data_IF_160762076039
#
_entry.id   IF_160762076039
#
_cell.length_a   1.000
_cell.length_b   1.000
_cell.length_c   1.000
_cell.angle_alpha   90.00
_cell.angle_beta   90.00
_cell.angle_gamma   90.00
#
_symmetry.space_group_name_H-M   'P 1'
#
loop_
_entity.id
_entity.type
_entity.pdbx_description
1 polymer ?
#
# COMPACT_ATOMS: atom_id res chain seq x y z
N UNK A 1 -0.36 9.70 -28.01
CA UNK A 1 1.14 9.35 -27.84
C UNK A 1 1.20 8.16 -28.00
N UNK A 2 0.13 7.19 -27.94
CA UNK A 2 0.56 5.51 -28.36
C UNK A 2 1.51 5.68 -29.27
N UNK A 3 0.73 6.16 -30.46
CA UNK A 3 1.27 5.89 -32.21
C UNK A 3 3.09 6.86 -32.23
N UNK A 4 2.89 7.57 -31.13
CA UNK A 4 4.39 8.11 -31.62
C UNK A 4 5.33 7.50 -30.99
N UNK A 5 5.54 6.78 -29.81
CA UNK A 5 6.03 5.60 -28.94
C UNK A 5 6.17 4.59 -29.35
N UNK A 6 5.32 4.19 -30.51
CA UNK A 6 5.94 2.43 -30.85
C UNK A 6 6.67 2.64 -32.12
N UNK A 7 7.52 1.65 -32.40
CA UNK A 7 8.46 1.02 -33.47
C UNK A 7 7.42 0.76 -34.80
N UNK A 8 6.28 0.42 -34.60
CA UNK A 8 4.99 0.08 -35.51
C UNK A 8 3.94 -0.16 -34.65
N UNK A 9 3.12 0.57 -35.68
CA UNK A 9 1.40 0.51 -34.75
C UNK A 9 0.67 -0.18 -36.25
N UNK A 10 -0.02 -1.01 -35.88
CA UNK A 10 -1.44 -1.79 -36.77
C UNK A 10 -3.19 -1.10 -36.50
N UNK A 11 -4.10 -0.27 -37.04
CA UNK A 11 -4.68 -0.48 -36.84
C UNK A 11 -5.94 -1.08 -37.69
N UNK A 12 -6.44 -1.76 -37.74
CA UNK A 12 -7.76 -2.45 -38.20
C UNK A 12 -9.58 -2.13 -37.96
N UNK A 13 -10.09 -1.31 -38.90
CA UNK A 13 -11.35 -0.54 -38.20
C UNK A 13 -12.20 -1.41 -39.06
N UNK A 14 -13.34 -1.72 -38.54
CA UNK A 14 -14.37 -2.86 -39.19
C UNK A 14 -15.43 -1.75 -39.13
N UNK A 15 -16.32 -1.09 -40.02
CA UNK A 15 -16.81 0.07 -39.95
C UNK A 15 -17.80 -0.03 -41.65
N UNK A 16 -19.15 -0.01 -41.56
CA UNK A 16 -20.00 0.78 -42.95
C UNK A 16 -19.62 -0.67 -44.00
N UNK A 17 -19.83 -2.20 -43.26
CA UNK A 17 -19.34 -2.93 -44.21
C UNK A 17 -18.22 -3.31 -44.51
N UNK A 18 -17.25 -2.77 -44.23
CA UNK A 18 -15.62 -2.46 -44.71
C UNK A 18 -14.75 -3.10 -43.78
N UNK A 19 -13.64 -3.41 -44.49
CA UNK A 19 -12.67 -3.58 -43.44
C UNK A 19 -11.63 -2.17 -43.73
N UNK A 20 -10.92 -1.50 -42.86
CA UNK A 20 -9.90 -0.20 -42.98
C UNK A 20 -8.46 -1.13 -42.71
N UNK A 21 -7.71 -1.00 -42.95
CA UNK A 21 -5.84 -0.99 -42.41
C UNK A 21 -5.50 0.42 -42.46
N UNK A 22 -4.79 0.70 -41.64
CA UNK A 22 -3.56 1.85 -41.58
C UNK A 22 -2.49 1.28 -40.73
N UNK A 23 -1.18 1.44 -41.32
CA UNK A 23 0.18 1.11 -40.51
C UNK A 23 0.88 2.79 -40.32
N UNK A 24 1.46 2.40 -39.48
CA UNK A 24 2.44 3.59 -38.80
C UNK A 24 3.71 3.23 -38.17
N UNK A 25 4.71 3.89 -38.69
CA UNK A 25 6.10 3.68 -38.01
C UNK A 25 6.76 4.76 -37.22
N UNK A 26 6.51 4.45 -35.90
CA UNK A 26 7.30 5.36 -35.09
C UNK A 26 6.16 7.23 -35.28
N UNK A 27 4.82 6.97 -35.27
CA UNK A 27 3.71 7.99 -35.58
C UNK A 27 3.69 8.20 -37.17
N UNK A 28 4.41 7.77 -37.95
CA UNK A 28 4.25 8.42 -39.37
C UNK A 28 3.50 7.51 -39.70
N UNK A 29 2.33 7.92 -40.71
CA UNK A 29 1.63 7.08 -41.72
C UNK A 29 2.78 6.47 -42.93
N UNK A 30 2.57 5.20 -42.81
CA UNK A 30 3.52 4.08 -44.19
C UNK A 30 3.05 4.34 -45.31
N UNK A 31 1.50 4.34 -45.62
CA UNK A 31 0.32 4.75 -46.54
C UNK A 31 -0.94 5.54 -46.80
N UNK A 32 -1.60 5.93 -47.14
CA UNK A 32 -2.89 6.07 -47.12
C UNK A 32 -3.87 4.63 -46.68
N UNK A 33 -5.04 5.07 -46.20
CA UNK A 33 -5.84 4.09 -45.58
C UNK A 33 -6.25 3.10 -46.63
N UNK A 34 -6.34 1.56 -46.28
CA UNK A 34 -6.21 0.78 -47.78
C UNK A 34 -7.62 0.30 -46.55
N UNK A 35 -8.51 0.26 -48.04
CA UNK A 35 -9.92 -0.70 -47.91
C UNK A 35 -9.22 -2.58 -48.33
N UNK A 36 -9.79 -3.68 -47.16
CA UNK A 36 -8.89 -4.50 -47.30
C UNK A 36 -10.40 -5.69 -47.88
N UNK A 37 -11.61 -5.41 -47.61
CA UNK A 37 -12.91 -6.19 -47.74
C UNK A 37 -13.53 -5.44 -47.26
N UNK A 38 -14.89 -6.66 -47.31
CA UNK A 38 -16.28 -6.61 -46.72
C UNK A 38 -16.22 -7.16 -45.57
N UNK A 39 -17.31 -6.71 -44.67
CA UNK A 39 -17.46 -7.45 -43.61
C UNK A 39 -18.78 -6.72 -42.72
N UNK A 40 -19.05 -8.11 -42.21
CA UNK A 40 -20.34 -7.46 -41.22
C UNK A 40 -20.07 -7.59 -39.90
N UNK A 41 -18.63 -7.15 -39.56
CA UNK A 41 -18.39 -6.89 -37.89
C UNK A 41 -18.19 -5.67 -37.73
N UNK A 42 -18.39 -4.68 -36.54
CA UNK A 42 -18.19 -3.41 -36.09
C UNK A 42 -17.07 -3.64 -35.26
N UNK A 43 -16.17 -2.47 -34.85
CA UNK A 43 -14.86 -2.99 -33.94
C UNK A 43 -13.81 -1.93 -34.61
N UNK A 44 -12.91 -2.14 -33.77
CA UNK A 44 -11.50 -1.78 -34.14
C UNK A 44 -10.11 -2.27 -33.55
N UNK A 45 -9.01 -2.49 -33.93
CA UNK A 45 -8.30 -4.06 -33.63
C UNK A 45 -6.70 -2.95 -33.58
N UNK A 46 -6.25 -2.56 -32.60
CA UNK A 46 -5.07 -1.62 -32.73
C UNK A 46 -3.85 -3.05 -32.24
N UNK A 47 -2.85 -3.01 -33.02
CA UNK A 47 -1.44 -3.67 -32.70
C UNK A 47 -0.36 -2.99 -32.65
N UNK A 48 0.19 -2.73 -31.51
CA UNK A 48 1.65 -2.29 -31.94
C UNK A 48 2.98 -2.77 -31.14
N UNK A 49 4.07 -2.36 -31.30
CA UNK A 49 5.25 -2.89 -30.18
C UNK A 49 5.65 -1.36 -29.86
N UNK A 50 6.25 -1.31 -28.76
CA UNK A 50 6.63 -0.48 -27.99
C UNK A 50 8.66 0.44 -28.61
N UNK A 51 8.71 1.54 -29.06
CA UNK A 51 9.71 2.00 -29.47
C UNK A 51 11.12 1.50 -28.54
N UNK A 52 11.75 0.48 -28.79
CA UNK A 52 12.87 0.00 -27.85
C UNK A 52 14.17 0.88 -27.56
N UNK A 53 14.11 2.17 -28.87
CA UNK A 53 15.19 3.63 -28.73
C UNK A 53 14.50 4.63 -27.62
N UNK A 54 13.13 4.60 -26.89
CA UNK A 54 12.70 4.97 -26.41
C UNK A 54 12.63 4.50 -24.94
N UNK A 55 11.74 3.24 -25.07
CA UNK A 55 12.15 2.75 -23.67
C UNK A 55 12.74 1.81 -22.97
N UNK A 56 13.61 1.78 -21.92
CA UNK A 56 14.52 0.79 -21.22
C UNK A 56 13.86 -0.86 -21.31
N UNK A 57 12.18 -0.62 -21.20
CA UNK A 57 11.96 -2.19 -20.63
C UNK A 57 10.89 -1.91 -21.64
N UNK A 58 10.38 -2.97 -22.69
CA UNK A 58 9.56 -3.20 -23.81
C UNK A 58 8.81 -4.50 -23.31
N UNK A 59 9.17 -5.39 -22.56
CA UNK A 59 8.57 -6.76 -21.70
C UNK A 59 7.23 -6.08 -21.33
N UNK A 60 6.13 -6.45 -21.27
CA UNK A 60 5.56 -6.05 -20.81
C UNK A 60 4.69 -7.02 -18.91
N UNK A 61 4.64 -6.80 -18.11
CA UNK A 61 4.24 -7.13 -16.92
C UNK A 61 2.80 -7.75 -17.00
N UNK A 62 2.49 -9.07 -16.74
CA UNK A 62 1.38 -9.57 -16.94
C UNK A 62 0.58 -9.24 -15.89
N UNK A 63 1.29 -9.36 -14.75
CA UNK A 63 0.44 -9.23 -13.38
C UNK A 63 -0.01 -8.01 -13.22
N UNK A 64 0.00 -6.82 -13.60
CA UNK A 64 0.13 -5.86 -13.68
C UNK A 64 -1.06 -5.54 -15.30
N UNK A 65 -1.24 -6.43 -16.09
CA UNK A 65 -2.11 -5.94 -16.59
C UNK A 65 -3.56 -6.74 -17.03
N UNK A 66 -3.40 -8.50 -15.65
CA UNK A 66 -4.65 -8.81 -15.63
C UNK A 66 -5.20 -8.28 -14.01
N UNK A 67 -4.04 -7.41 -13.12
CA UNK A 67 -4.80 -6.65 -11.90
C UNK A 67 -6.12 -5.65 -13.09
N UNK A 68 -5.49 -4.79 -13.98
CA UNK A 68 -6.14 -3.83 -14.22
C UNK A 68 -7.32 -4.38 -15.03
N UNK A 69 -7.43 -5.29 -15.89
CA UNK A 69 -8.17 -6.02 -16.75
C UNK A 69 -9.49 -6.44 -15.42
N UNK A 70 -9.01 -7.04 -14.31
CA UNK A 70 -10.11 -7.36 -13.30
C UNK A 70 -10.73 -6.58 -13.20
N UNK A 71 -10.06 -5.37 -12.34
CA UNK A 71 -10.93 -3.64 -11.45
C UNK A 71 -11.43 -3.08 -13.33
N UNK A 72 -11.39 -3.31 -14.21
CA UNK A 72 -11.86 -2.59 -15.65
C UNK A 72 -13.27 -3.40 -15.35
N UNK A 73 -13.20 -4.40 -15.21
CA UNK A 73 -14.48 -5.40 -15.48
C UNK A 73 -15.54 -5.32 -13.80
N UNK A 74 -14.96 -4.96 -12.88
CA UNK A 74 -16.16 -4.57 -11.82
C UNK A 74 -16.63 -2.88 -12.07
N UNK A 75 -15.58 -2.14 -12.84
CA UNK A 75 -16.39 -0.82 -12.89
C UNK A 75 -17.06 -0.96 -14.01
N UNK A 76 -17.15 -1.75 -15.07
CA UNK A 76 -18.12 -1.80 -15.98
C UNK A 76 -18.76 -3.36 -16.01
N UNK A 77 -20.14 -3.30 -15.45
CA UNK A 77 -21.11 -4.35 -15.44
C UNK A 77 -21.59 -4.93 -16.70
N UNK A 78 -21.26 -5.87 -17.04
CA UNK A 78 -21.39 -7.01 -18.00
C UNK A 78 -20.11 -6.88 -19.24
N UNK A 79 -19.36 -5.94 -19.17
CA UNK A 79 -18.01 -6.06 -20.33
C UNK A 79 -17.59 -7.44 -19.80
N UNK A 80 -17.33 -8.06 -21.09
CA UNK A 80 -16.60 -9.26 -21.36
C UNK A 80 -15.32 -8.37 -21.74
N UNK A 81 -13.75 -8.80 -20.98
CA UNK A 81 -12.80 -8.95 -21.36
C UNK A 81 -12.14 -10.17 -21.46
N UNK A 82 -11.09 -10.25 -22.38
CA UNK A 82 -10.23 -11.38 -22.54
C UNK A 82 -8.55 -10.98 -22.54
N UNK A 83 -8.04 -11.78 -21.91
CA UNK A 83 -6.30 -11.75 -21.70
C UNK A 83 -5.56 -12.87 -22.39
N UNK A 84 -4.78 -12.65 -23.35
CA UNK A 84 -4.13 -14.02 -23.96
C UNK A 84 -2.62 -13.62 -23.71
N UNK A 85 -1.66 -14.77 -23.23
CA UNK A 85 -0.62 -14.06 -23.09
C UNK A 85 0.22 -15.24 -24.08
N UNK A 86 1.28 -14.99 -25.26
CA UNK A 86 1.41 -15.94 -25.84
C UNK A 86 2.77 -15.86 -26.05
N UNK A 87 3.18 -15.53 -25.02
CA UNK A 87 4.74 -15.80 -24.23
C UNK A 87 5.12 -17.21 -24.09
N UNK A 88 4.34 -17.89 -23.17
CA UNK A 88 4.36 -18.70 -22.16
C UNK A 88 3.80 -19.67 -22.80
N UNK A 89 3.31 -21.35 -23.20
CA UNK A 89 2.92 -22.13 -23.35
C UNK A 89 2.62 -23.35 -22.79
N UNK A 90 2.00 -23.92 -22.05
CA UNK A 90 1.32 -25.51 -21.08
C UNK A 90 2.03 -26.13 -21.81
N UNK A 91 2.37 -27.35 -21.00
CA UNK A 91 2.61 -28.65 -21.99
C UNK A 91 1.55 -29.36 -22.71
N UNK A 92 0.82 -28.79 -22.84
CA UNK A 92 -0.26 -28.94 -24.23
C UNK A 92 -0.08 -27.97 -25.45
N UNK A 93 0.77 -27.06 -25.54
CA UNK A 93 1.04 -25.75 -26.63
C UNK A 93 -0.44 -24.85 -26.66
N UNK A 94 -0.57 -24.79 -25.48
CA UNK A 94 -1.92 -23.38 -24.95
C UNK A 94 -1.49 -22.24 -24.55
N UNK A 95 -1.33 -21.02 -24.87
CA UNK A 95 -0.63 -19.78 -24.25
C UNK A 95 -2.16 -19.84 -22.67
N UNK A 96 -1.55 -18.71 -21.89
CA UNK A 96 -2.21 -18.56 -20.97
C UNK A 96 -3.49 -17.92 -21.73
N UNK A 97 -4.56 -18.29 -20.97
CA UNK A 97 -5.79 -17.30 -21.11
C UNK A 97 -6.43 -16.71 -20.17
N UNK A 98 -7.41 -16.18 -19.97
CA UNK A 98 -7.82 -15.54 -18.88
C UNK A 98 -9.25 -14.79 -18.82
N UNK A 99 -10.23 -14.80 -18.80
CA UNK A 99 -11.88 -13.70 -19.15
C UNK A 99 -11.52 -12.75 -17.90
N UNK A 100 -12.34 -11.99 -18.25
CA UNK A 100 -12.88 -10.84 -16.87
C UNK A 100 -14.39 -10.73 -17.09
N UNK A 101 -15.09 -10.60 -16.33
CA UNK A 101 -16.58 -10.31 -16.51
C UNK A 101 -16.75 -10.39 -14.83
N UNK A 102 -18.00 -9.00 -15.11
CA UNK A 102 -18.57 -9.16 -13.39
C UNK A 102 -20.44 -8.51 -14.12
N UNK A 103 -20.96 -9.42 -13.02
CA UNK A 103 -22.60 -8.83 -12.93
C UNK A 103 -23.18 -8.16 -11.50
N UNK A 104 -22.02 -8.30 -10.78
CA UNK A 104 -22.17 -7.84 -9.36
C UNK A 104 -21.18 -5.98 -9.11
N UNK A 105 -21.07 -5.44 -10.30
CA UNK A 105 -20.09 -4.80 -10.42
C UNK A 105 -18.93 -4.41 -9.30
N UNK A 106 -19.38 -3.47 -8.60
CA UNK A 106 -18.13 -2.77 -7.40
C UNK A 106 -18.63 -3.56 -5.72
N UNK A 107 -19.88 -4.10 -5.95
CA UNK A 107 -19.89 -5.39 -4.69
C UNK A 107 -19.08 -6.64 -4.98
N UNK A 108 -18.70 -7.26 -6.31
CA UNK A 108 -18.01 -7.92 -6.36
C UNK A 108 -16.20 -7.35 -6.02
N UNK A 109 -16.52 -6.06 -6.83
CA UNK A 109 -14.84 -5.78 -6.32
C UNK A 109 -14.01 -5.31 -4.68
N UNK A 110 -14.98 -5.21 -3.78
CA UNK A 110 -15.10 -4.66 -2.66
C UNK A 110 -15.08 -6.17 -1.95
N UNK A 111 -15.61 -7.08 -2.02
CA UNK A 111 -15.79 -8.46 -1.70
C UNK A 111 -14.16 -9.15 -2.61
N UNK A 112 -14.01 -8.84 -3.82
CA UNK A 112 -12.59 -9.05 -3.75
C UNK A 112 -11.08 -8.78 -3.37
N UNK A 113 -11.32 -7.29 -3.13
CA UNK A 113 -10.46 -6.51 -1.97
C UNK A 113 -10.36 -6.82 -0.74
N UNK A 114 -11.70 -7.21 0.04
CA UNK A 114 -12.13 -7.91 1.17
C UNK A 114 -11.67 -9.20 1.61
N UNK A 115 -11.16 -9.49 0.46
CA UNK A 115 -11.00 -11.45 0.72
C UNK A 115 -9.83 -11.91 1.53
N UNK A 116 -9.23 -11.35 1.55
CA UNK A 116 -8.20 -12.00 2.58
C UNK A 116 -8.51 -11.39 4.25
N UNK A 117 -9.62 -10.66 4.11
CA UNK A 117 -9.71 -10.04 5.66
C UNK A 117 -11.38 -10.99 6.10
N UNK A 118 -11.11 -10.74 7.52
CA UNK A 118 -12.71 -11.06 8.29
C UNK A 118 -13.39 -10.49 8.14
N UNK A 119 -14.90 -10.72 7.28
CA UNK A 119 -16.18 -9.55 7.00
C UNK A 119 -16.39 -9.39 7.99
N UNK A 120 -16.91 -8.15 9.13
CA UNK A 120 -18.20 -8.32 10.11
C UNK A 120 -19.51 -8.11 9.32
N UNK A 121 -19.44 -7.96 8.27
CA UNK A 121 -21.10 -7.69 6.97
C UNK A 121 -21.51 -8.55 6.21
N UNK A 122 -22.64 -9.15 6.43
CA UNK A 122 -22.52 -10.24 5.52
C UNK A 122 -22.87 -10.13 3.92
N UNK A 123 -22.91 -8.52 3.75
CA UNK A 123 -23.26 -8.20 2.19
C UNK A 123 -22.35 -6.50 2.21
N UNK A 124 -21.58 -6.18 1.33
CA UNK A 124 -21.11 -4.91 1.10
C UNK A 124 -22.48 -3.86 1.29
N UNK A 125 -22.55 -2.78 1.38
CA UNK A 125 -23.30 -2.07 1.15
C UNK A 125 -23.27 -1.06 -0.12
N UNK A 126 -24.25 -1.16 -0.79
CA UNK A 126 -23.67 -0.47 -1.99
C UNK A 126 -24.73 0.80 -2.15
N UNK A 127 -24.14 1.58 -2.89
CA UNK A 127 -24.99 3.19 -2.90
C UNK A 127 -24.99 3.34 -4.67
N UNK A 128 -25.77 3.76 -5.14
CA UNK A 128 -25.81 4.12 -6.68
C UNK A 128 -26.69 5.72 -6.37
N UNK A 129 -26.70 6.49 -7.44
CA UNK A 129 -27.28 7.62 -7.67
C UNK A 129 -26.36 9.10 -8.41
N UNK A 130 -27.63 9.69 -8.79
CA UNK A 130 -27.12 11.02 -9.43
C UNK A 130 -27.38 11.96 -9.31
N UNK A 131 -26.14 12.81 -8.87
CA UNK A 131 -26.37 14.14 -8.73
C UNK A 131 -25.70 15.58 -9.53
N UNK A 132 -26.16 16.63 -9.70
CA UNK A 132 -25.66 17.69 -10.00
C UNK A 132 -24.80 17.04 -11.52
N UNK A 133 -25.63 16.14 -12.64
CA UNK A 133 -24.69 15.55 -13.44
C UNK A 133 -23.71 14.32 -13.17
N UNK A 134 -23.72 13.99 -12.10
CA UNK A 134 -22.48 13.24 -11.53
C UNK A 134 -23.40 12.26 -11.11
N UNK A 135 -23.12 10.76 -11.79
CA UNK A 135 -22.85 9.36 -11.47
C UNK A 135 -22.17 8.67 -10.05
N UNK A 136 -22.93 8.26 -9.28
CA UNK A 136 -22.02 7.66 -8.11
C UNK A 136 -22.18 6.63 -7.54
N UNK A 137 -21.38 5.85 -7.86
CA UNK A 137 -21.49 4.60 -7.47
C UNK A 137 -20.21 4.17 -6.38
N UNK A 138 -21.11 3.77 -5.01
CA UNK A 138 -19.77 3.45 -4.09
C UNK A 138 -20.09 1.81 -3.30
N UNK A 139 -19.12 0.88 -3.24
CA UNK A 139 -19.60 0.04 -2.47
C UNK A 139 -19.07 -0.06 -0.94
N UNK A 140 -19.12 -0.49 -0.19
CA UNK A 140 -18.15 -0.55 1.26
C UNK A 140 -18.59 -1.97 1.70
N UNK A 141 -17.49 -2.55 2.80
CA UNK A 141 -17.54 -3.35 4.20
C UNK A 141 -17.13 -2.90 4.63
N UNK A 142 -17.39 -3.48 6.10
CA UNK A 142 -16.38 -3.75 7.34
C UNK A 142 -15.74 -4.88 7.58
N UNK A 143 -14.27 -5.21 8.26
CA UNK A 143 -13.62 -6.36 8.55
C UNK A 143 -13.33 -6.04 9.97
N UNK A 144 -12.73 -7.01 10.50
CA UNK A 144 -11.95 -6.98 11.86
C UNK A 144 -10.95 -6.18 11.65
N UNK A 145 -10.42 -5.95 10.77
CA UNK A 145 -8.82 -5.43 10.49
C UNK A 145 -8.50 -3.92 10.95
N UNK A 146 -7.29 -3.36 10.63
CA UNK A 146 -7.38 -2.03 11.77
C UNK A 146 -6.99 -0.84 10.75
N UNK A 147 -6.86 -1.56 9.14
CA UNK A 147 -6.60 -0.43 8.09
C UNK A 147 -7.65 -0.19 7.13
N UNK A 148 -7.26 1.05 6.89
CA UNK A 148 -8.48 1.87 5.73
C UNK A 148 -7.91 1.47 4.90
N UNK A 149 -9.18 0.72 3.70
CA UNK A 149 -8.42 0.34 2.01
C UNK A 149 -9.86 1.34 1.22
N UNK A 150 -9.34 2.20 0.70
CA UNK A 150 -10.84 2.58 -0.27
C UNK A 150 -9.68 2.79 -1.21
N UNK A 151 -10.19 2.17 -2.43
CA UNK A 151 -10.24 2.77 -4.00
C UNK A 151 -10.79 3.45 -4.57
N UNK A 152 -10.50 4.53 -5.41
CA UNK A 152 -11.47 5.60 -5.87
C UNK A 152 -11.05 5.17 -7.44
N UNK A 153 -12.37 5.86 -8.61
CA UNK A 153 -12.22 6.13 -9.33
C UNK A 153 -13.32 7.13 -10.27
N UNK A 154 -12.83 7.74 -11.10
CA UNK A 154 -13.50 8.65 -11.84
C UNK A 154 -13.34 8.07 -13.58
N UNK A 155 -14.49 7.98 -14.04
CA UNK A 155 -14.20 7.85 -15.50
C UNK A 155 -13.58 6.64 -15.80
N UNK A 156 -13.62 5.63 -14.83
CA UNK A 156 -12.17 4.51 -14.68
C UNK A 156 -11.21 4.50 -14.67
N UNK A 157 -10.39 6.02 -14.45
CA UNK A 157 -9.38 6.09 -14.21
C UNK A 157 -9.14 6.04 -12.31
N UNK A 158 -8.55 5.57 -11.74
CA UNK A 158 -7.93 5.07 -10.94
C UNK A 158 -7.31 6.78 -10.01
N UNK A 159 -8.02 7.15 -8.95
CA UNK A 159 -7.86 8.41 -8.68
C UNK A 159 -6.58 7.90 -6.78
N UNK A 160 -5.37 7.35 -7.14
CA UNK A 160 -4.70 7.19 -6.66
C UNK A 160 -4.44 8.07 -4.94
N UNK A 161 -4.20 9.09 -5.53
CA UNK A 161 -4.09 10.68 -4.21
C UNK A 161 -5.64 10.70 -3.57
N UNK A 162 -6.55 10.08 -4.23
CA UNK A 162 -7.89 10.25 -4.01
C UNK A 162 -8.59 11.91 -4.86
N UNK A 163 -9.15 12.81 -4.04
CA UNK A 163 -9.44 14.10 -4.54
C UNK A 163 -11.07 14.50 -4.06
N UNK A 164 -11.63 15.16 -4.28
CA UNK A 164 -12.95 15.30 -4.12
C UNK A 164 -14.41 14.58 -3.61
N UNK A 165 -14.12 13.89 -4.56
CA UNK A 165 -15.13 12.43 -4.30
C UNK A 165 -15.09 11.83 -3.07
N UNK A 166 -13.58 11.06 -2.75
CA UNK A 166 -12.99 10.85 -1.57
C UNK A 166 -13.37 11.57 -0.59
N UNK A 167 -13.44 12.91 -0.54
CA UNK A 167 -13.43 13.47 0.75
C UNK A 167 -14.80 13.76 0.98
N UNK A 168 -15.53 13.52 -0.24
CA UNK A 168 -17.38 13.68 -0.03
C UNK A 168 -17.50 12.62 0.83
N UNK A 169 -17.20 11.40 0.18
CA UNK A 169 -17.32 9.88 0.88
C UNK A 169 -17.33 9.95 2.39
N UNK A 170 -15.67 10.03 2.44
CA UNK A 170 -15.43 10.06 4.20
C UNK A 170 -16.31 10.91 4.67
N UNK A 171 -16.86 12.33 4.54
CA UNK A 171 -17.50 13.38 5.41
C UNK A 171 -18.86 12.70 5.73
N UNK A 172 -19.44 12.08 4.24
CA UNK A 172 -20.98 11.93 4.61
C UNK A 172 -20.58 10.32 5.67
N UNK A 173 -19.65 9.34 5.23
CA UNK A 173 -18.90 8.31 5.99
C UNK A 173 -19.41 8.61 7.41
N UNK A 174 -18.39 9.39 8.30
CA UNK A 174 -18.14 9.89 9.06
C UNK A 174 -19.60 10.71 9.76
N UNK A 175 -19.97 11.38 9.36
CA UNK A 175 -21.16 11.84 9.59
C UNK A 175 -22.13 11.75 10.26
N UNK A 176 -23.00 10.32 8.91
CA UNK A 176 -24.29 9.44 9.20
C UNK A 176 -23.94 8.48 10.50
N UNK A 177 -22.67 7.86 10.67
CA UNK A 177 -22.96 6.60 11.43
C UNK A 177 -22.35 7.92 12.56
N UNK A 178 -21.70 8.68 12.90
CA UNK A 178 -21.56 9.60 14.15
C UNK A 178 -23.40 10.22 14.58
N UNK A 179 -23.94 10.17 13.76
CA UNK A 179 -25.37 10.73 14.06
C UNK A 179 -26.47 9.69 14.08
N UNK A 180 -26.06 8.89 13.61
CA UNK A 180 -26.94 6.98 14.36
C UNK A 180 -26.03 6.75 15.74
N UNK A 181 -25.08 6.87 15.81
CA UNK A 181 -24.23 6.10 16.98
C UNK A 181 -24.15 7.56 18.09
N UNK A 182 -24.63 8.60 18.32
CA UNK A 182 -25.31 9.50 18.79
C UNK A 182 -26.45 9.09 19.40
N UNK A 183 -27.41 9.14 18.43
CA UNK A 183 -29.02 8.72 18.63
C UNK A 183 -29.03 7.37 19.35
N UNK A 184 -28.57 6.44 18.93
CA UNK A 184 -28.55 5.11 19.54
C UNK A 184 -28.53 5.09 21.52
N UNK A 185 -27.39 5.93 21.58
CA UNK A 185 -27.14 5.81 22.92
C UNK A 185 -25.46 5.58 23.27
N UNK A 186 -24.94 4.70 22.39
CA UNK A 186 -24.00 3.69 22.62
C UNK A 186 -22.93 4.54 23.13
N UNK A 187 -22.66 5.38 22.43
CA UNK A 187 -21.38 6.16 22.13
C UNK A 187 -21.08 6.86 24.16
N UNK A 188 -22.54 7.51 24.70
CA UNK A 188 -22.39 7.75 26.42
C UNK A 188 -22.09 6.58 27.65
N UNK A 189 -22.49 5.45 26.69
CA UNK A 189 -21.40 4.23 27.31
C UNK A 189 -20.07 4.21 27.46
N UNK A 190 -19.53 4.68 26.58
CA UNK A 190 -18.11 4.11 26.38
C UNK A 190 -17.02 5.48 26.92
N UNK A 191 -17.76 6.79 27.06
CA UNK A 191 -17.30 7.94 27.64
C UNK A 191 -15.90 8.36 27.07
N UNK A 192 -15.71 7.71 25.63
CA UNK A 192 -14.25 7.96 24.95
C UNK A 192 -14.79 9.55 23.82
N UNK A 193 -14.18 9.94 23.25
CA UNK A 193 -13.97 11.08 22.34
C UNK A 193 -13.50 10.11 21.24
N UNK A 194 -14.87 10.21 20.06
CA UNK A 194 -14.27 9.26 18.75
C UNK A 194 -14.49 10.82 17.49
N UNK A 195 -13.29 10.51 16.79
CA UNK A 195 -13.04 11.49 15.75
C UNK A 195 -13.08 10.34 14.32
N UNK A 196 -13.20 11.18 13.33
CA UNK A 196 -13.10 10.69 11.86
C UNK A 196 -12.74 9.90 11.31
N UNK A 197 -11.17 9.29 12.14
CA UNK A 197 -10.57 8.40 11.75
C UNK A 197 -11.13 6.65 12.48
N UNK A 198 -11.61 7.12 13.34
CA UNK A 198 -12.10 5.80 14.19
C UNK A 198 -13.20 4.95 13.24
N UNK A 199 -14.26 5.82 12.37
CA UNK A 199 -15.46 5.74 11.92
C UNK A 199 -14.35 4.68 10.52
N UNK A 200 -13.04 5.22 10.14
CA UNK A 200 -12.57 4.17 8.40
C UNK A 200 -11.69 3.00 9.49
N UNK A 201 -11.50 2.54 10.42
CA UNK A 201 -10.65 1.50 10.69
C UNK A 201 -11.52 0.06 10.27
N UNK A 202 -10.93 -0.40 9.69
CA UNK A 202 -11.36 -1.64 9.03
C UNK A 202 -12.64 -1.55 7.62
N UNK A 203 -12.78 -0.20 7.74
CA UNK A 203 -13.45 -0.18 6.02
C UNK A 203 -12.80 -0.73 4.81
N UNK A 204 -12.86 -1.00 4.29
CA UNK A 204 -12.79 -1.20 2.69
C UNK A 204 -13.78 -0.91 1.82
N UNK A 205 -12.85 -0.10 0.92
CA UNK A 205 -14.45 0.58 0.49
C UNK A 205 -14.15 1.11 -1.08
N UNK A 206 -14.92 1.25 -2.39
CA UNK A 206 -14.87 1.57 -3.92
C UNK A 206 -15.49 2.66 -4.03
N UNK A 207 -15.09 3.82 -4.49
CA UNK A 207 -16.00 4.81 -4.50
C UNK A 207 -15.45 5.30 -6.44
N UNK A 208 -16.45 5.05 -7.24
CA UNK A 208 -16.51 5.21 -8.73
C UNK A 208 -17.55 6.49 -8.93
N UNK A 209 -16.81 7.53 -9.58
CA UNK A 209 -18.17 8.64 -10.22
C UNK A 209 -17.47 8.41 -11.38
N UNK A 210 -18.62 9.13 -11.82
CA UNK A 210 -18.65 9.21 -13.97
C UNK A 210 -19.38 11.19 -13.75
N UNK A 211 -17.96 11.88 -14.41
CA UNK A 211 -18.34 13.57 -13.99
C UNK A 211 -18.08 13.46 -15.88
N UNK A 212 -18.70 14.80 -16.25
CA UNK A 212 -18.81 14.82 -17.58
C UNK A 212 -16.98 15.71 -17.70
N UNK A 213 -16.89 16.67 -17.26
CA UNK A 213 -15.68 17.52 -17.37
C UNK A 213 -14.78 17.20 -16.00
N UNK A 214 -14.09 16.17 -15.98
CA UNK A 214 -13.31 15.93 -14.74
C UNK A 214 -11.92 16.62 -15.07
N UNK A 215 -11.75 17.84 -13.80
CA UNK A 215 -10.99 18.74 -13.24
C UNK A 215 -9.61 17.94 -12.53
N UNK A 216 -8.34 17.77 -13.08
CA UNK A 216 -7.70 17.00 -12.33
C UNK A 216 -6.34 18.06 -11.67
N UNK A 217 -5.81 17.93 -10.39
CA UNK A 217 -4.75 18.22 -10.62
C UNK A 217 -3.58 17.55 -10.73
N UNK A 218 -2.63 18.69 -11.51
CA UNK A 218 -1.94 17.77 -11.98
C UNK A 218 -1.68 17.41 -13.38
N UNK A 219 -0.91 16.61 -14.18
CA UNK A 219 -0.72 15.81 -15.40
C UNK A 219 -1.14 13.90 -15.36
N UNK A 220 -0.58 13.78 -14.16
CA UNK A 220 -0.63 12.45 -14.05
C UNK A 220 -2.58 11.73 -13.74
N UNK A 221 -3.28 12.53 -14.04
CA UNK A 221 -4.91 12.59 -13.36
C UNK A 221 -5.19 11.75 -11.76
N UNK A 222 -4.15 11.88 -11.29
CA UNK A 222 -4.07 11.23 -10.13
C UNK A 222 -5.04 11.70 -8.70
N UNK A 223 -5.65 12.81 -8.94
CA UNK A 223 -6.19 13.61 -8.02
C UNK A 223 -7.12 14.49 -8.64
N UNK A 224 -8.78 14.19 -7.94
CA UNK A 224 -9.70 15.00 -8.99
C UNK A 224 -10.17 16.00 -7.57
N UNK A 225 -10.39 16.93 -8.49
CA UNK A 225 -10.35 18.79 -8.11
C UNK A 225 -12.00 19.52 -8.54
N UNK A 226 -12.93 18.71 -8.94
CA UNK A 226 -13.89 18.66 -9.12
C UNK A 226 -14.85 19.18 -7.73
N UNK A 227 -14.98 20.50 -6.97
CA UNK A 227 -15.78 20.67 -6.05
C UNK A 227 -17.36 20.02 -5.88
N UNK A 228 -18.00 20.20 -7.09
CA UNK A 228 -19.02 20.19 -7.13
C UNK A 228 -19.37 18.23 -7.03
N UNK A 229 -18.38 17.65 -7.55
CA UNK A 229 -18.98 16.15 -6.99
C UNK A 229 -18.13 16.09 -5.55
N UNK A 230 -17.79 16.96 -5.17
CA UNK A 230 -17.91 16.33 -3.03
C UNK A 230 -19.42 16.53 -2.82
N UNK A 231 -19.84 17.56 -3.26
CA UNK A 231 -21.37 17.72 -2.59
C UNK A 231 -22.14 16.60 -3.39
N UNK A 232 -21.93 16.05 -4.78
CA UNK A 232 -22.62 14.80 -5.04
C UNK A 232 -23.10 13.40 -4.55
N UNK A 233 -21.51 13.21 -4.17
CA UNK A 233 -21.11 11.54 -3.40
C UNK A 233 -21.93 12.19 -1.93
N UNK A 234 -21.11 13.00 -1.43
CA UNK A 234 -21.82 13.51 -0.26
C UNK A 234 -23.39 13.11 0.08
N UNK A 235 -24.20 13.71 -0.65
CA UNK A 235 -25.51 13.15 -0.36
C UNK A 235 -26.30 11.85 -0.97
N UNK A 236 -25.80 11.43 -2.00
CA UNK A 236 -26.19 9.75 -2.54
C UNK A 236 -25.54 8.97 -1.24
N UNK A 237 -24.35 9.39 -0.65
CA UNK A 237 -23.64 8.18 0.34
C UNK A 237 -24.03 8.45 1.47
N UNK A 238 -24.42 9.39 2.07
CA UNK A 238 -25.12 9.79 3.62
C UNK A 238 -26.86 8.98 3.45
N UNK A 239 -27.79 9.68 2.28
CA UNK A 239 -28.66 9.19 2.21
C UNK A 239 -29.31 7.36 2.05
N UNK A 240 -28.30 7.13 1.12
CA UNK A 240 -28.24 5.24 1.30
C UNK A 240 -27.62 4.64 2.82
N UNK A 241 -26.60 5.30 3.37
CA UNK A 241 -26.28 4.80 4.73
C UNK A 241 -27.14 4.97 5.95
N UNK A 242 -27.98 6.04 5.73
CA UNK A 242 -28.89 6.66 6.66
C UNK A 242 -29.96 5.93 6.42
N UNK A 243 -30.31 5.44 5.45
CA UNK A 243 -31.54 4.05 5.27
C UNK A 243 -31.28 2.99 5.91
N UNK A 244 -29.78 2.27 5.09
CA UNK A 244 -29.21 0.94 5.45
C UNK A 244 -29.49 0.62 6.97
N UNK A 245 -28.12 2.03 7.72
CA UNK A 245 -28.12 1.30 9.01
C UNK A 245 -29.85 1.50 10.11
N UNK A 246 -30.84 2.11 9.56
CA UNK A 246 -32.34 2.09 9.70
C UNK A 246 -32.92 0.83 9.92
N UNK A 247 -32.44 0.26 8.57
CA UNK A 247 -33.38 -1.30 8.08
C UNK A 247 -32.50 -2.19 8.76
N UNK A 248 -30.87 -2.39 9.31
CA UNK A 248 -29.92 -3.08 9.33
C UNK A 248 -29.80 -2.67 10.81
N UNK A 249 -29.98 -2.93 11.99
CA UNK A 249 -30.02 -2.69 13.13
C UNK A 249 -28.54 -3.38 13.59
N UNK A 250 -28.84 -4.76 13.70
CA UNK A 250 -27.71 -5.60 13.56
C UNK A 250 -26.17 -5.12 13.09
N UNK A 251 -26.46 -5.16 11.82
CA UNK A 251 -25.28 -4.98 11.31
C UNK A 251 -24.61 -3.20 11.60
N UNK A 252 -25.19 -2.28 11.51
CA UNK A 252 -25.34 -1.12 12.31
C UNK A 252 -24.74 -0.90 13.69
N UNK A 253 -25.04 -1.89 14.96
CA UNK A 253 -24.73 -1.77 16.06
C UNK A 253 -23.51 -2.74 16.15
N UNK A 254 -23.05 -3.51 15.04
CA UNK A 254 -21.72 -4.39 14.61
C UNK A 254 -20.42 -2.89 14.38
N UNK A 255 -20.96 -2.21 13.45
CA UNK A 255 -19.94 -1.08 13.12
C UNK A 255 -19.67 -0.24 14.23
N UNK A 256 -20.88 0.61 14.87
CA UNK A 256 -20.82 1.25 16.20
C UNK A 256 -19.82 0.64 17.21
N UNK A 257 -19.55 -0.75 17.06
CA UNK A 257 -19.38 -1.74 18.18
C UNK A 257 -17.59 -1.19 17.97
N UNK A 258 -17.16 -1.89 16.63
CA UNK A 258 -15.89 -1.84 15.65
C UNK A 258 -15.28 -0.45 16.05
N UNK A 259 -16.04 0.73 15.47
CA UNK A 259 -15.49 2.26 15.91
C UNK A 259 -14.80 2.06 17.34
N UNK A 260 -16.23 2.16 18.48
CA UNK A 260 -15.38 2.18 19.48
C UNK A 260 -14.62 1.35 20.07
N UNK A 261 -13.89 0.13 19.75
CA UNK A 261 -13.19 -0.43 19.78
C UNK A 261 -11.97 0.26 19.07
N UNK A 262 -11.67 0.89 17.96
CA UNK A 262 -10.81 1.32 17.46
C UNK A 262 -10.48 2.73 18.09
N UNK A 263 -11.45 3.77 18.93
CA UNK A 263 -11.23 4.86 19.51
C UNK A 263 -10.36 4.43 20.66
N UNK A 264 -11.05 3.18 21.16
CA UNK A 264 -10.15 2.80 22.54
C UNK A 264 -8.75 2.34 22.49
N UNK A 265 -8.40 1.94 20.97
CA UNK A 265 -7.22 1.52 20.62
C UNK A 265 -6.08 3.35 20.39
N UNK A 266 -6.45 3.86 19.70
CA UNK A 266 -6.32 5.12 19.67
C UNK A 266 -5.90 5.91 20.96
N UNK A 267 -7.32 6.01 21.79
CA UNK A 267 -6.81 6.50 23.10
C UNK A 267 -5.53 5.74 23.96
N UNK A 268 -5.69 4.54 23.91
CA UNK A 268 -4.74 3.53 24.63
C UNK A 268 -3.28 3.56 23.78
N UNK A 269 -3.39 4.11 22.69
CA UNK A 269 -2.07 4.24 21.76
C UNK A 269 -1.46 5.77 21.71
N UNK A 270 -2.50 6.97 22.19
CA UNK A 270 -1.81 7.99 22.77
C UNK A 270 -1.27 8.04 23.97
N UNK A 271 -2.12 7.06 24.96
CA UNK A 271 -1.16 7.17 26.60
C UNK A 271 -0.51 6.56 26.30
N UNK A 272 -0.27 5.44 25.21
CA UNK A 272 1.07 4.63 25.71
C UNK A 272 2.75 5.72 25.07
N UNK A 273 1.92 6.21 23.83
CA UNK A 273 2.82 6.64 23.40
C UNK A 273 3.23 8.59 24.72
N UNK A 274 2.52 8.95 25.06
CA UNK A 274 2.94 9.73 26.25
C UNK A 274 3.16 9.02 27.41
N UNK A 275 3.22 8.14 27.81
CA UNK A 275 3.88 7.49 28.63
C UNK A 275 5.51 6.93 28.18
N UNK A 276 5.69 6.64 27.01
CA UNK A 276 6.94 6.38 26.30
C UNK A 276 7.62 7.53 26.34
N UNK A 277 6.96 8.69 25.79
CA UNK A 277 7.41 10.07 25.99
C UNK A 277 8.39 10.62 27.41
N UNK A 278 7.09 10.85 27.68
CA UNK A 278 6.93 11.36 29.29
C UNK A 278 8.56 10.84 29.98
N UNK A 279 8.76 9.62 29.93
CA UNK A 279 10.16 8.12 30.14
C UNK A 279 11.31 9.30 29.75
N UNK A 280 11.25 9.95 28.47
CA UNK A 280 12.37 10.76 27.89
C UNK A 280 12.26 12.13 28.35
N UNK A 281 11.52 12.70 28.77
CA UNK A 281 11.79 13.95 29.43
C UNK A 281 11.88 13.97 30.75
N UNK A 282 11.13 13.66 32.01
CA UNK A 282 11.79 13.52 33.26
C UNK A 282 13.36 12.33 33.31
N UNK A 283 13.99 11.34 33.19
CA UNK A 283 15.16 10.88 33.17
C UNK A 283 16.02 11.44 32.14
N UNK A 284 17.32 12.94 32.44
CA UNK A 284 17.92 12.36 31.32
C UNK A 284 18.25 11.38 30.54
N UNK A 285 17.97 11.40 29.38
CA UNK A 285 18.55 10.03 28.23
C UNK A 285 18.38 8.68 28.80
N UNK A 286 17.44 8.40 29.31
CA UNK A 286 17.91 6.69 29.69
C UNK A 286 17.08 6.24 28.43
N UNK A 287 18.32 6.11 27.66
CA UNK A 287 18.47 5.05 26.43
C UNK A 287 17.94 3.84 26.71
N UNK A 288 17.22 3.10 26.02
CA UNK A 288 17.62 1.67 26.52
C UNK A 288 18.53 1.00 26.85
N UNK A 289 18.50 -0.06 28.09
CA UNK A 289 18.98 -0.44 29.02
C UNK A 289 20.07 -1.57 28.17
N UNK A 290 19.74 -2.14 27.33
CA UNK A 290 20.74 -2.63 26.41
C UNK A 290 21.59 -2.16 25.13
N UNK A 291 20.99 -0.96 24.66
CA UNK A 291 22.11 -0.28 23.57
C UNK A 291 23.44 -0.14 24.35
N UNK A 292 24.05 -0.68 23.48
CA UNK A 292 25.26 -0.11 23.72
C UNK A 292 25.84 1.51 22.60
N UNK A 293 25.76 2.25 23.04
CA UNK A 293 25.70 3.54 22.62
C UNK A 293 26.73 3.72 22.03
N UNK A 294 27.14 5.11 20.80
CA UNK A 294 28.82 5.27 20.64
C UNK A 294 28.77 6.60 21.26
N UNK A 295 30.05 7.10 21.12
CA UNK A 295 30.30 8.45 21.56
C UNK A 295 30.61 9.67 21.08
N UNK A 296 30.29 9.23 19.72
CA UNK A 296 29.88 10.54 18.59
C UNK A 296 28.77 10.96 19.00
N UNK A 297 28.22 12.37 18.67
CA UNK A 297 26.68 13.05 18.86
C UNK A 297 26.83 13.18 17.44
N UNK A 298 27.44 13.53 15.97
CA UNK A 298 26.95 13.49 14.96
C UNK A 298 26.42 12.04 14.06
N UNK A 299 25.10 12.75 14.09
CA UNK A 299 23.98 11.99 13.54
C UNK A 299 24.86 11.22 11.74
N UNK A 300 24.95 11.96 11.03
CA UNK A 300 26.24 11.65 10.02
C UNK A 300 26.63 10.77 10.05
N UNK A 301 27.52 10.89 11.09
CA UNK A 301 28.58 9.76 11.24
C UNK A 301 28.35 8.67 12.34
N UNK A 302 27.20 8.59 12.60
CA UNK A 302 26.97 7.95 13.68
C UNK A 302 26.14 6.17 12.90
N UNK A 303 26.33 5.10 13.36
CA UNK A 303 25.71 3.95 12.68
C UNK A 303 25.01 3.13 13.86
N UNK A 304 23.46 2.86 13.99
CA UNK A 304 23.04 1.63 14.17
C UNK A 304 23.03 0.29 14.07
N UNK A 305 23.52 -0.51 14.60
CA UNK A 305 23.43 -1.53 14.69
C UNK A 305 22.17 -2.87 14.99
N UNK A 306 21.37 -2.95 14.69
CA UNK A 306 20.04 -4.17 15.03
C UNK A 306 20.45 -5.63 15.03
N UNK A 307 20.87 -6.13 16.02
CA UNK A 307 21.59 -7.35 16.19
C UNK A 307 20.80 -8.31 16.66
N UNK A 308 20.41 -9.60 15.96
CA UNK A 308 19.73 -11.00 16.13
C UNK A 308 20.47 -11.56 17.61
N UNK A 309 19.38 -11.10 18.62
CA UNK A 309 20.15 -11.85 20.28
C UNK A 309 21.09 -11.17 21.03
N UNK A 310 21.18 -11.32 21.66
CA UNK A 310 21.85 -11.18 22.97
C UNK A 310 23.82 -11.53 22.66
N UNK A 311 23.65 -12.81 22.00
CA UNK A 311 25.07 -13.57 21.65
C UNK A 311 25.35 -12.93 20.35
N UNK A 312 24.88 -12.71 19.54
CA UNK A 312 25.72 -11.78 18.19
C UNK A 312 25.58 -10.45 18.79
N UNK A 313 24.77 -9.84 19.62
CA UNK A 313 24.85 -8.59 19.84
C UNK A 313 26.20 -8.06 20.89
N UNK A 314 26.87 -9.32 21.83
CA UNK A 314 28.25 -9.67 22.35
C UNK A 314 28.77 -9.22 21.98
N UNK A 315 28.94 -10.21 20.58
CA UNK A 315 30.16 -10.29 19.42
C UNK A 315 30.00 -9.15 18.98
N UNK A 316 29.10 -8.25 18.27
CA UNK A 316 29.08 -7.11 17.33
C UNK A 316 29.56 -5.67 18.35
N UNK A 317 29.38 -6.02 19.93
CA UNK A 317 29.90 -4.98 20.72
C UNK A 317 31.44 -4.90 21.23
N UNK A 318 31.69 -5.85 21.14
CA UNK A 318 33.10 -5.71 21.08
C UNK A 318 34.11 -5.91 19.81
N UNK A 319 33.73 -6.29 18.84
CA UNK A 319 34.07 -5.60 17.38
C UNK A 319 33.85 -4.49 16.59
N UNK A 320 32.60 -3.67 17.30
CA UNK A 320 32.81 -2.13 16.86
C UNK A 320 33.34 -1.12 17.22
N UNK A 321 33.18 -0.06 16.25
CA UNK A 321 34.44 0.78 16.98
C UNK A 321 32.87 1.88 17.40
N UNK A 322 33.59 2.06 19.22
CA UNK A 322 32.77 2.57 20.00
C UNK A 322 32.99 3.87 19.47
N UNK A 323 33.51 4.54 18.60
CA UNK A 323 33.27 6.17 18.18
C UNK A 323 31.96 6.25 18.02
N UNK A 324 31.91 5.97 16.68
CA UNK A 324 30.35 5.69 15.85
C UNK A 324 29.90 4.91 15.61
N UNK A 325 30.03 3.44 16.03
CA UNK A 325 28.89 2.76 15.57
C UNK A 325 28.11 2.05 17.13
N UNK A 326 26.97 2.23 17.10
CA UNK A 326 26.16 1.64 18.16
C UNK A 326 25.42 0.04 18.02
N UNK A 327 25.26 -0.95 18.83
CA UNK A 327 24.40 -1.82 18.79
C UNK A 327 23.47 -1.79 19.65
N UNK A 328 22.22 -2.30 18.99
CA UNK A 328 21.07 -2.47 19.66
C UNK A 328 20.41 -4.27 19.62
N UNK A 329 20.77 -5.09 20.18
CA UNK A 329 20.10 -6.31 20.47
C UNK A 329 18.97 -6.50 20.42
N UNK A 330 18.12 -7.46 19.57
CA UNK A 330 16.75 -7.25 19.68
C UNK A 330 16.42 -8.96 20.33
N UNK A 331 15.75 -8.85 20.93
CA UNK A 331 15.03 -10.56 21.59
C UNK A 331 14.20 -11.13 20.55
N UNK A 332 14.05 -11.89 20.56
CA UNK A 332 12.79 -13.13 19.76
C UNK A 332 12.13 -12.45 18.97
N UNK A 333 11.08 -12.95 17.87
CA UNK A 333 10.63 -12.89 16.55
C UNK A 333 9.78 -11.32 17.58
N UNK A 334 10.15 -10.11 15.80
CA UNK A 334 9.63 -9.19 16.33
C UNK A 334 8.57 -8.79 16.34
N UNK A 335 7.58 -8.11 17.24
CA UNK A 335 5.97 -7.81 16.68
C UNK A 335 5.73 -7.83 15.20
N UNK A 336 4.86 -8.55 14.64
CA UNK A 336 4.55 -8.50 13.13
C UNK A 336 3.26 -6.79 13.35
N UNK A 337 4.22 -5.87 13.01
CA UNK A 337 2.49 -4.38 12.85
C UNK A 337 2.22 -4.53 12.27
N UNK A 338 2.40 -5.32 11.33
CA UNK A 338 0.93 -4.88 9.95
C UNK A 338 -0.16 -5.90 10.44
N UNK A 339 0.20 -6.43 11.17
CA UNK A 339 -1.39 -7.10 11.88
C UNK A 339 -1.59 -6.72 13.54
N UNK A 340 -0.94 -5.97 13.98
CA UNK A 340 -0.90 -5.65 15.43
C UNK A 340 -1.80 -4.03 15.42
N UNK A 341 -2.27 -3.87 16.64
CA UNK A 341 -3.05 -2.77 16.69
C UNK A 341 -2.09 -1.89 17.23
N UNK A 342 -1.92 -0.36 16.99
CA UNK A 342 -1.05 0.86 17.61
C UNK A 342 -0.79 0.90 18.82
N UNK A 343 -1.31 0.30 19.57
CA UNK A 343 -0.94 0.69 21.66
C UNK A 343 -0.58 -0.54 21.75
N UNK A 344 -0.59 -1.92 21.21
CA UNK A 344 0.38 -3.15 21.04
C UNK A 344 1.74 -3.03 20.44
N UNK A 345 1.91 -1.91 19.71
CA UNK A 345 3.39 -1.93 19.39
C UNK A 345 4.11 -0.81 19.99
N UNK A 346 3.48 0.01 20.74
CA UNK A 346 3.95 0.81 21.58
C UNK A 346 4.12 0.00 22.44
N UNK A 347 3.19 -0.86 23.30
CA UNK A 347 3.60 -1.57 24.48
C UNK A 347 4.64 -2.65 24.60
N UNK A 348 5.28 -2.91 22.90
CA UNK A 348 6.46 -3.66 22.87
C UNK A 348 7.61 -3.04 23.04
N UNK A 349 8.36 -3.99 24.03
CA UNK A 349 9.43 -3.80 24.14
C UNK A 349 10.55 -3.63 23.00
N UNK A 350 10.68 -4.50 22.44
CA UNK A 350 11.50 -4.05 21.12
C UNK A 350 11.08 -3.05 20.10
N UNK A 351 9.96 -3.20 20.00
CA UNK A 351 9.84 -1.89 19.42
C UNK A 351 9.75 -0.56 19.94
N UNK A 352 9.81 -0.37 20.74
CA UNK A 352 9.89 0.86 22.25
C UNK A 352 11.46 0.81 21.77
N UNK A 353 11.93 0.12 22.27
CA UNK A 353 13.69 -0.06 22.17
C UNK A 353 14.29 0.84 21.01
N UNK A 354 13.98 0.03 19.56
CA UNK A 354 14.18 1.10 18.41
C UNK A 354 14.14 2.08 18.26
N UNK A 355 12.79 2.80 19.16
CA UNK A 355 12.28 4.01 18.80
C UNK A 355 12.68 5.53 19.64
N UNK A 356 13.18 4.36 20.79
CA UNK A 356 13.87 5.23 21.90
C UNK A 356 15.41 5.55 21.30
N UNK A 357 15.84 4.17 20.85
CA UNK A 357 17.24 4.41 20.68
C UNK A 357 17.42 5.42 19.30
N UNK A 358 16.68 5.12 18.30
CA UNK A 358 16.41 6.37 17.01
C UNK A 358 16.28 7.41 17.68
N UNK A 359 15.57 8.01 18.49
CA UNK A 359 15.43 9.22 18.81
C UNK A 359 14.11 9.77 18.50
N UNK A 360 13.92 9.10 17.61
CA UNK A 360 12.56 9.56 16.72
C UNK A 360 11.22 9.65 17.40
N UNK A 361 10.43 11.15 17.36
CA UNK A 361 9.05 10.72 17.79
C UNK A 361 7.77 10.17 16.60
N UNK A 362 7.37 9.13 17.03
CA UNK A 362 5.92 8.56 15.99
C UNK A 362 5.12 9.54 16.45
N UNK A 363 4.17 10.52 15.77
CA UNK A 363 3.44 11.13 15.61
C UNK A 363 3.16 12.15 16.96
N UNK A 364 2.39 13.12 17.13
CA UNK A 364 2.03 14.27 17.70
C UNK A 364 0.79 15.09 16.91
N UNK A 365 0.05 15.93 17.98
CA UNK A 365 -0.66 16.47 17.41
C UNK A 365 -0.88 17.64 15.85
N UNK A 366 -1.72 17.24 15.42
CA UNK A 366 -2.41 17.53 13.59
C UNK A 366 -1.71 16.18 12.90
N UNK A 367 -0.66 15.71 13.21
CA UNK A 367 -0.39 14.25 12.11
C UNK A 367 0.54 13.35 12.90
N UNK A 368 -0.78 12.40 13.46
CA UNK A 368 -0.44 11.25 13.47
C UNK A 368 0.50 10.31 12.98
N UNK A 369 0.93 10.53 12.09
CA UNK A 369 1.56 9.61 10.54
C UNK A 369 3.17 10.12 10.91
N UNK A 370 3.63 11.74 10.88
CA UNK A 370 4.64 11.96 11.02
C UNK A 370 5.62 11.62 11.57
N UNK A 371 6.58 11.03 11.00
CA UNK A 371 8.03 10.80 11.96
C UNK A 371 9.20 12.11 11.73
N UNK A 372 8.73 12.85 12.81
CA UNK A 372 9.96 14.07 13.05
C UNK A 372 11.46 13.56 12.86
N UNK A 373 12.00 13.31 11.89
CA UNK A 373 13.43 12.86 11.72
C UNK A 373 14.90 14.00 12.25
N UNK A 374 14.26 15.19 12.86
CA UNK A 374 15.03 16.33 13.51
C UNK A 374 16.19 15.94 14.58
N UNK A 375 15.56 14.77 15.42
CA UNK A 375 16.03 14.06 16.25
C UNK A 375 16.74 12.61 16.68
N UNK A 376 16.60 12.45 15.08
CA UNK A 376 17.37 11.00 14.66
C UNK A 376 18.58 11.18 14.89
N UNK A 377 19.83 10.06 15.54
CA UNK A 377 20.49 10.41 16.26
C UNK A 377 21.58 9.12 15.09
N UNK A 378 20.87 8.67 14.01
CA UNK A 378 21.99 7.79 13.52
C UNK A 378 21.74 7.87 11.69
N UNK A 379 22.40 8.24 11.35
CA UNK A 379 21.67 8.48 9.58
C UNK A 379 21.93 7.11 9.05
N UNK A 380 22.52 6.26 9.78
CA UNK A 380 22.85 4.81 8.79
C UNK A 380 22.55 4.13 9.85
N UNK A 381 21.02 2.83 9.56
CA UNK A 381 20.74 1.88 10.64
C UNK A 381 20.87 0.76 9.58
N UNK A 382 21.57 -0.13 10.11
CA UNK A 382 22.14 -1.67 9.39
C UNK A 382 21.50 -2.78 10.41
N UNK A 383 20.46 -3.34 9.60
CA UNK A 383 19.45 -4.63 10.03
C UNK A 383 20.68 -5.54 9.82
N UNK A 384 21.60 -6.41 10.86
CA UNK A 384 22.34 -7.34 11.37
C UNK A 384 21.90 -8.72 12.03
N UNK A 385 21.19 -9.16 10.79
CA UNK A 385 20.35 -10.71 11.39
C UNK A 385 21.24 -11.70 10.40
N UNK A 386 21.27 -12.75 11.41
CA UNK A 386 21.62 -14.39 10.88
C UNK A 386 20.92 -14.73 9.16
N UNK A 387 22.29 -15.26 8.60
CA UNK A 387 21.89 -15.85 6.92
C UNK A 387 20.92 -16.82 6.88
N UNK A 388 20.06 -17.41 8.11
CA UNK A 388 18.84 -18.52 8.52
C UNK A 388 17.74 -17.94 8.05
N UNK A 389 16.55 -19.06 8.18
CA UNK A 389 15.33 -19.14 7.79
C UNK A 389 14.91 -17.92 9.08
N UNK A 390 15.10 -17.83 10.04
CA UNK A 390 14.45 -16.84 10.69
C UNK A 390 15.08 -15.87 10.87
N UNK A 391 16.58 -15.16 10.33
CA UNK A 391 16.85 -14.26 10.14
C UNK A 391 16.46 -13.20 9.07
N UNK A 392 16.12 -14.44 8.30
CA UNK A 392 15.35 -13.65 7.27
C UNK A 392 14.01 -13.09 7.36
N UNK A 393 13.54 -14.10 8.63
CA UNK A 393 11.99 -13.57 8.80
C UNK A 393 11.83 -11.97 9.55
N UNK A 394 12.79 -12.04 10.44
CA UNK A 394 12.57 -10.76 11.39
C UNK A 394 13.23 -10.09 10.76
N UNK A 395 14.28 -9.84 9.62
CA UNK A 395 14.27 -8.69 8.94
C UNK A 395 13.30 -8.18 8.14
N UNK A 396 12.49 -8.82 7.82
CA UNK A 396 11.35 -8.90 7.05
C UNK A 396 10.33 -8.21 7.89
N UNK A 397 10.45 -8.55 9.35
CA UNK A 397 9.58 -7.40 10.64
C UNK A 397 9.80 -6.55 10.78
N UNK A 398 11.34 -6.52 10.81
CA UNK A 398 11.89 -5.20 10.56
C UNK A 398 11.76 -3.89 9.63
N UNK A 399 12.17 -4.21 8.28
CA UNK A 399 11.40 -3.78 7.00
C UNK A 399 9.65 -3.60 7.00
N UNK A 400 9.12 -4.40 7.48
CA UNK A 400 7.58 -3.99 7.82
C UNK A 400 7.66 -3.03 8.30
N UNK A 401 8.60 -2.54 9.86
CA UNK A 401 8.34 -1.64 10.52
C UNK A 401 8.52 -0.53 9.87
N UNK A 402 9.83 -0.29 9.58
CA UNK A 402 10.27 0.67 8.86
C UNK A 402 9.58 1.64 7.42
N UNK A 403 9.02 0.31 7.37
CA UNK A 403 8.34 0.66 5.95
C UNK A 403 7.05 1.53 6.29
N UNK A 404 6.07 0.75 7.43
CA UNK A 404 4.88 1.15 7.76
C UNK A 404 4.96 2.87 8.74
N UNK A 405 5.73 2.67 9.49
CA UNK A 405 5.82 3.51 10.58
C UNK A 405 6.92 4.93 10.54
N UNK A 406 7.85 4.47 9.67
CA UNK A 406 9.53 5.03 9.45
C UNK A 406 9.72 5.45 7.92
N UNK A 407 8.90 5.04 6.91
CA UNK A 407 9.21 5.17 5.37
C UNK A 407 10.23 6.21 5.31
N UNK A 408 10.22 7.57 5.39
CA UNK A 408 10.94 8.63 5.58
C UNK A 408 12.49 8.31 5.46
N UNK A 409 12.92 6.93 6.71
CA UNK A 409 14.05 6.84 6.66
C UNK A 409 14.65 6.18 5.45
N UNK A 410 13.95 5.17 4.80
CA UNK A 410 13.69 4.17 3.99
C UNK A 410 14.09 5.50 2.49
N UNK A 411 13.43 6.38 2.32
CA UNK A 411 13.45 7.02 1.61
C UNK A 411 14.58 8.42 1.47
N UNK A 412 15.35 8.42 2.82
CA UNK A 412 16.64 9.15 2.53
C UNK A 412 17.70 7.90 2.49
N UNK A 413 17.35 7.43 2.10
CA UNK A 413 18.43 6.20 2.27
C UNK A 413 18.94 5.82 3.27
N UNK A 414 18.64 5.44 4.37
CA UNK A 414 19.27 5.92 5.84
C UNK A 414 19.22 4.07 6.44
N UNK A 415 18.39 3.38 5.74
CA UNK A 415 18.38 1.98 5.66
C UNK A 415 19.18 0.83 5.50
N UNK A 416 19.36 0.67 6.03
CA UNK A 416 20.72 -0.25 5.59
C UNK A 416 20.64 -1.96 5.84
N UNK A 417 21.19 -3.49 4.74
CA UNK A 417 21.11 -4.46 5.02
C UNK A 417 22.57 -4.91 5.21
N UNK A 418 23.47 -5.93 6.31
CA UNK A 418 24.24 -5.95 6.51
C UNK A 418 24.57 -7.17 5.60
N UNK A 419 25.80 -7.72 4.72
CA UNK A 419 25.84 -8.69 4.00
C UNK A 419 27.49 -9.58 4.41
N UNK A 420 26.63 -10.31 5.31
CA UNK A 420 27.82 -10.95 5.76
C UNK A 420 28.53 -11.85 4.62
N UNK A 421 30.00 -12.41 5.04
CA UNK A 421 30.21 -13.49 3.78
C UNK A 421 29.53 -14.75 4.20
N UNK A 422 29.20 -15.84 3.41
CA UNK A 422 28.84 -16.81 3.12
C UNK A 422 29.80 -17.69 3.86
N UNK A 423 30.77 -17.58 3.16
CA UNK A 423 31.68 -19.23 3.40
C UNK A 423 32.98 -18.63 3.85
N UNK A 424 34.04 -19.03 4.38
CA UNK A 424 34.79 -19.48 4.85
C UNK A 424 35.87 -20.08 4.35
N UNK A 425 36.71 -19.53 3.28
CA UNK A 425 37.80 -21.14 2.80
C UNK A 425 38.75 -21.03 3.39
N UNK A 426 39.63 -22.09 3.71
CA UNK A 426 40.65 -22.00 4.80
C UNK A 426 41.86 -23.05 4.27
N UNK A 427 42.61 -22.80 3.88
CA UNK A 427 44.06 -23.63 3.46
C UNK A 427 45.49 -23.72 4.18
N UNK A 428 45.66 -24.28 5.52
CA UNK A 428 46.82 -24.19 5.77
C UNK A 428 46.72 -22.92 6.38
N UNK A 429 47.17 -21.85 6.42
CA UNK A 429 47.68 -20.73 7.39
C UNK A 429 46.44 -19.40 6.49
N UNK A 430 45.87 -20.08 5.19
CA UNK A 430 45.71 -18.90 4.62
C UNK A 430 44.19 -19.24 4.81
N UNK A 431 43.12 -17.83 4.61
CA UNK A 431 41.78 -17.82 4.91
C UNK A 431 41.03 -16.86 4.02
N UNK A 432 40.09 -17.39 3.67
CA UNK A 432 39.17 -16.06 2.69
C UNK A 432 38.05 -16.26 2.49
N UNK A 433 37.27 -15.19 2.45
CA UNK A 433 35.61 -14.95 3.13
C UNK A 433 35.42 -14.72 1.53
N UNK A 434 34.39 -15.49 1.07
CA UNK A 434 33.81 -15.24 -0.01
C UNK A 434 32.24 -14.70 0.20
N UNK A 435 31.74 -14.46 -0.59
CA UNK A 435 29.88 -14.09 -0.54
C UNK A 435 29.47 -14.31 -1.43
N UNK A 436 29.71 -15.37 -2.45
CA UNK A 436 28.92 -15.75 -3.26
C UNK A 436 29.54 -17.46 -3.18
N UNK A 437 28.51 -18.52 -4.00
CA UNK A 437 29.26 -19.69 -4.45
C UNK A 437 30.17 -19.90 -5.50
N UNK A 438 29.99 -19.15 -6.43
CA UNK A 438 30.56 -18.78 -7.44
C UNK A 438 32.51 -18.43 -7.13
N UNK A 439 32.80 -17.51 -5.90
CA UNK A 439 33.51 -16.73 -5.59
C UNK A 439 34.24 -17.86 -4.81
N UNK A 440 33.57 -18.71 -4.27
CA UNK A 440 33.94 -19.80 -2.80
C UNK A 440 34.28 -21.54 -4.50
N UNK A 441 33.82 -21.49 -5.37
CA UNK A 441 34.64 -22.47 -5.97
C UNK A 441 35.73 -22.03 -6.81
N UNK A 442 36.04 -20.44 -6.78
CA UNK A 442 37.33 -20.07 -7.57
C UNK A 442 38.35 -20.08 -6.40
N UNK A 443 37.89 -19.71 -5.03
CA UNK A 443 39.00 -19.98 -4.54
C UNK A 443 39.36 -21.19 -4.06
N UNK A 444 38.15 -22.17 -4.33
CA UNK A 444 38.79 -23.82 -4.14
C UNK A 444 39.75 -24.18 -5.28
N UNK A 445 39.58 -24.22 -6.32
CA UNK A 445 40.24 -24.03 -7.38
C UNK A 445 41.87 -23.40 -7.40
N UNK A 446 41.80 -22.56 -6.61
CA UNK A 446 43.14 -22.20 -6.46
C UNK A 446 44.43 -22.11 -5.66
#
# INVERSE_FOLDING_TARGET
>A
CVNALSDHLEAIVYRNGKIYKQEYAKGIPLYPVKEMGETNLRGTTIHFAPDRSIFTTTVYNLHTITNRLQELAYLNVGLKMTLEDLREKDDQGNPMHQAFYSEGGLREFVSYLDSTKESIMPAPIFVEGEKNDVVVQVAMTYNTGYSETVVSYVNNINTVEGGMHVTGFRRALTRTLKSYADKSGLLEKAKIEIIGDDFREGLTAVVSVKVAEPQFEGQTKTKLGNAEVQGAVETCVAEVLHYYLEEHPKEAKLIVAKVIVAAQARQAARKAREMVQRKNVLTNSSLPGKLADCSENDPALCELFLVEGDSAGGTAKMGRNRRFQAILPLKGKILNVEKAQVYKIYDNEQVRNMITALGVVIGTEGDDKAVHLDKLRYHKIVIMTDADVDGSHIRTLILTFFFRYMRSIIEKGYLYIASPPLYLVKRDKEAQYCWTESEKDSCITR
#
